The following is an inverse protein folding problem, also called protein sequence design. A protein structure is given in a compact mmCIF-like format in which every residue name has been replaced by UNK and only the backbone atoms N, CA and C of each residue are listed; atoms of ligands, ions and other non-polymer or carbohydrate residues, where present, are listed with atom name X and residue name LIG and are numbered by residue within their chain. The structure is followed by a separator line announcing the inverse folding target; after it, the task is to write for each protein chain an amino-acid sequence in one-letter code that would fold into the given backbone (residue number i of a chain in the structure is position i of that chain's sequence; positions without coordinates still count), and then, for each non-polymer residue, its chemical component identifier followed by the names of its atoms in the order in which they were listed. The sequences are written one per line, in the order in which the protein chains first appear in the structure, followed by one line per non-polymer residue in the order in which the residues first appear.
data_IF_571216787036
#
_entry.id   IF_571216787036
#
_cell.length_a   1.000
_cell.length_b   1.000
_cell.length_c   1.000
_cell.angle_alpha   90.00
_cell.angle_beta   90.00
_cell.angle_gamma   90.00
#
_symmetry.space_group_name_H-M   'P 1'
#
loop_
_entity.id
_entity.type
_entity.pdbx_description
1 polymer ?
#
# COMPACT_ATOMS: atom_id res chain seq x y z
N UNK A 1 41.39 41.60 -45.85
CA UNK A 1 40.25 41.00 -45.67
C UNK A 1 40.32 38.94 -45.41
N UNK A 2 41.52 38.55 -45.54
CA UNK A 2 42.08 37.31 -45.35
C UNK A 2 41.51 36.97 -43.48
N UNK A 3 41.83 37.85 -42.61
CA UNK A 3 41.81 37.55 -41.30
C UNK A 3 39.98 37.28 -40.65
N UNK A 4 38.83 38.31 -41.90
CA UNK A 4 37.59 38.14 -41.55
C UNK A 4 37.09 36.79 -42.14
N UNK A 5 37.91 36.13 -43.07
CA UNK A 5 37.60 34.64 -43.31
C UNK A 5 37.34 33.76 -42.36
N UNK A 6 38.65 33.78 -41.49
CA UNK A 6 38.76 32.82 -40.03
C UNK A 6 38.31 32.92 -38.93
N UNK A 7 38.04 34.62 -38.57
CA UNK A 7 36.57 34.68 -37.25
C UNK A 7 35.19 34.15 -37.83
N UNK A 8 34.71 33.85 -39.29
CA UNK A 8 34.15 33.49 -39.38
C UNK A 8 33.90 31.81 -39.20
N UNK A 9 34.52 31.34 -39.55
CA UNK A 9 35.15 29.87 -39.50
C UNK A 9 34.85 29.39 -38.31
N UNK A 10 35.60 30.37 -37.31
CA UNK A 10 35.52 30.04 -36.22
C UNK A 10 34.76 29.98 -35.35
N UNK A 11 33.69 30.99 -35.63
CA UNK A 11 32.36 31.45 -35.15
C UNK A 11 31.01 29.94 -35.67
N UNK A 12 31.06 29.85 -36.61
CA UNK A 12 30.33 28.45 -37.65
C UNK A 12 30.65 27.04 -36.50
N UNK A 13 31.87 26.60 -35.98
CA UNK A 13 32.24 25.58 -35.47
C UNK A 13 32.03 26.02 -34.28
N UNK A 14 32.21 27.19 -33.57
CA UNK A 14 31.22 27.33 -32.31
C UNK A 14 29.64 27.18 -32.30
N UNK A 15 29.32 27.79 -32.93
CA UNK A 15 27.61 27.54 -32.91
C UNK A 15 27.40 26.46 -33.39
N UNK A 16 28.50 25.30 -34.34
CA UNK A 16 27.58 24.15 -34.54
C UNK A 16 28.18 23.22 -33.54
N UNK A 17 28.96 23.56 -32.35
CA UNK A 17 29.68 23.05 -31.43
C UNK A 17 28.36 22.83 -30.22
N UNK A 18 28.01 24.50 -30.10
CA UNK A 18 27.11 25.15 -29.15
C UNK A 18 25.54 24.30 -29.77
N UNK A 19 24.87 24.70 -30.60
CA UNK A 19 24.16 23.79 -30.96
C UNK A 19 23.76 21.94 -30.78
N UNK A 20 25.24 21.52 -30.81
CA UNK A 20 25.15 19.97 -30.45
C UNK A 20 24.68 20.12 -29.13
N UNK A 21 25.25 21.03 -28.03
CA UNK A 21 24.90 20.79 -26.32
C UNK A 21 23.84 21.42 -26.73
N UNK A 22 23.27 22.12 -27.06
CA UNK A 22 21.44 22.31 -26.88
C UNK A 22 20.73 21.15 -27.33
N UNK A 23 21.08 20.31 -28.58
CA UNK A 23 20.37 19.17 -28.39
C UNK A 23 20.36 17.89 -27.57
N UNK A 24 22.08 17.70 -27.05
CA UNK A 24 21.87 16.71 -26.34
C UNK A 24 21.38 17.15 -24.96
N UNK A 25 21.15 18.66 -24.33
CA UNK A 25 20.65 19.08 -23.18
C UNK A 25 19.37 18.77 -23.49
N UNK A 26 18.51 18.86 -24.63
CA UNK A 26 17.06 18.84 -24.86
C UNK A 26 16.63 17.48 -24.36
N UNK A 27 17.33 16.67 -25.27
CA UNK A 27 17.22 14.68 -25.23
C UNK A 27 17.43 14.41 -23.85
N UNK A 28 18.41 14.75 -23.32
CA UNK A 28 18.68 14.98 -21.94
C UNK A 28 17.24 15.21 -20.84
N UNK A 29 17.05 16.12 -21.41
CA UNK A 29 15.70 16.64 -20.19
C UNK A 29 14.29 15.99 -20.57
N UNK A 30 14.25 15.39 -22.08
CA UNK A 30 12.77 14.87 -22.45
C UNK A 30 13.12 13.34 -21.27
N UNK A 31 14.36 12.77 -21.98
CA UNK A 31 14.45 11.67 -20.94
C UNK A 31 14.19 11.25 -19.10
N UNK A 32 15.02 12.61 -18.29
CA UNK A 32 14.38 13.08 -17.50
C UNK A 32 12.99 12.88 -16.81
N UNK A 33 12.76 13.56 -17.78
CA UNK A 33 10.70 13.89 -17.06
C UNK A 33 10.26 12.68 -17.93
N UNK A 34 10.67 11.91 -18.89
CA UNK A 34 9.97 10.46 -19.28
C UNK A 34 10.00 9.57 -18.27
N UNK A 35 11.43 9.75 -17.60
CA UNK A 35 12.17 8.39 -16.35
C UNK A 35 11.05 8.95 -15.00
N UNK A 36 10.97 10.22 -14.69
CA UNK A 36 10.30 10.68 -13.58
C UNK A 36 8.73 10.24 -13.67
N UNK A 37 8.26 10.31 -15.00
CA UNK A 37 7.10 9.66 -15.09
C UNK A 37 6.39 8.33 -15.05
N UNK A 38 7.76 7.95 -15.53
CA UNK A 38 7.60 5.93 -15.04
C UNK A 38 7.43 6.05 -13.55
N UNK A 39 8.95 6.46 -12.30
CA UNK A 39 8.75 6.30 -11.52
C UNK A 39 8.03 6.70 -10.88
N UNK A 40 7.40 7.98 -10.93
CA UNK A 40 6.27 8.58 -10.28
C UNK A 40 4.75 7.29 -10.52
N UNK A 41 4.79 6.78 -11.85
CA UNK A 41 3.44 5.88 -11.95
C UNK A 41 3.76 4.44 -11.26
N UNK A 42 5.25 4.32 -11.64
CA UNK A 42 5.92 2.13 -10.93
C UNK A 42 5.18 2.90 -8.79
N UNK A 43 6.01 4.17 -8.83
CA UNK A 43 5.83 4.13 -7.39
C UNK A 43 4.31 4.26 -6.65
N UNK A 44 3.46 5.44 -7.15
CA UNK A 44 2.36 5.68 -6.59
C UNK A 44 1.22 4.61 -7.35
N UNK A 45 1.30 4.22 -9.02
CA UNK A 45 0.44 3.61 -9.11
C UNK A 45 0.18 2.24 -8.70
N UNK A 46 1.17 1.54 -8.70
CA UNK A 46 1.57 -0.05 -8.08
C UNK A 46 2.04 -0.54 -6.55
N UNK A 47 3.16 -0.19 -6.45
CA UNK A 47 4.10 -0.75 -5.62
C UNK A 47 3.54 0.37 -3.95
N UNK A 48 2.85 0.95 -3.83
CA UNK A 48 2.71 1.48 -2.06
C UNK A 48 1.08 1.25 -2.25
N UNK A 49 0.12 1.05 -2.99
CA UNK A 49 -1.25 0.32 -3.11
C UNK A 49 -0.80 -1.40 -2.74
N UNK A 50 -0.11 -1.88 -3.36
CA UNK A 50 0.36 -3.07 -2.69
C UNK A 50 0.94 -3.49 -1.42
N UNK A 51 1.81 -2.31 -0.95
CA UNK A 51 2.49 -2.40 0.28
C UNK A 51 1.40 -2.25 1.07
N UNK A 52 0.17 -1.20 0.98
CA UNK A 52 -0.66 -1.20 2.04
C UNK A 52 -1.72 -2.31 2.16
N UNK A 53 -1.98 -3.02 1.47
CA UNK A 53 -2.94 -4.36 0.88
C UNK A 53 -2.04 -5.59 1.62
N UNK A 54 -0.92 -5.62 1.54
CA UNK A 54 0.24 -6.87 2.04
C UNK A 54 0.34 -6.66 3.37
N UNK A 55 0.36 -4.98 3.59
CA UNK A 55 0.28 -4.84 5.47
C UNK A 55 -0.88 -5.04 5.97
N UNK A 56 -1.58 -4.67 5.50
CA UNK A 56 -3.31 -4.79 6.45
C UNK A 56 -3.10 -6.54 6.51
N UNK A 57 -2.92 -7.49 5.37
CA UNK A 57 -2.79 -9.17 5.59
C UNK A 57 -2.15 -9.59 6.77
N UNK A 58 -0.71 -8.44 6.56
CA UNK A 58 0.02 -8.93 7.44
C UNK A 58 -0.57 -9.06 9.40
N UNK A 59 -0.84 -7.48 9.85
CA UNK A 59 -1.54 -7.01 10.60
C UNK A 59 -3.06 -7.91 11.41
N UNK A 60 -3.29 -8.44 10.52
CA UNK A 60 -4.77 -9.66 10.41
C UNK A 60 -4.36 -11.07 11.26
N UNK A 61 -2.75 -10.95 10.52
CA UNK A 61 -2.37 -12.06 10.98
C UNK A 61 -0.97 -12.40 12.14
N UNK A 62 -0.10 -11.62 11.77
CA UNK A 62 0.84 -11.28 12.59
C UNK A 62 0.69 -10.31 13.99
N UNK A 63 -0.48 -9.53 14.22
CA UNK A 63 -1.09 -8.39 15.05
C UNK A 63 -2.04 -8.75 15.81
N UNK A 64 -3.35 -9.07 14.93
CA UNK A 64 -4.65 -9.33 15.55
C UNK A 64 -4.58 -10.59 16.41
N UNK A 65 -4.45 -11.80 15.05
CA UNK A 65 -5.00 -12.93 15.20
C UNK A 65 -3.89 -13.53 16.37
N UNK A 66 -2.36 -13.03 16.30
CA UNK A 66 -1.39 -13.54 17.14
C UNK A 66 -1.69 -13.29 18.52
N UNK A 67 -2.22 -11.82 18.67
CA UNK A 67 -2.40 -11.43 20.21
C UNK A 67 -3.89 -12.23 20.42
N UNK A 68 -4.62 -12.41 20.20
CA UNK A 68 -5.58 -13.23 20.39
C UNK A 68 -5.03 -15.19 20.79
N UNK A 69 -4.72 -15.63 20.22
CA UNK A 69 -3.67 -16.61 20.29
C UNK A 69 -2.73 -16.72 21.59
N UNK A 70 -2.05 -15.48 21.76
CA UNK A 70 -1.27 -15.34 23.13
C UNK A 70 -2.13 -15.26 23.98
N UNK A 71 -3.16 -14.19 24.22
CA UNK A 71 -4.30 -14.13 25.04
C UNK A 71 -4.75 -15.35 25.46
N UNK A 72 -5.33 -16.40 24.48
CA UNK A 72 -5.64 -17.49 25.13
C UNK A 72 -4.67 -17.96 25.67
N UNK A 73 -3.82 -18.18 25.23
CA UNK A 73 -2.67 -19.47 26.10
C UNK A 73 -2.00 -18.23 27.43
N UNK A 74 -2.78 -17.37 28.17
CA UNK A 74 -2.31 -16.50 28.87
C UNK A 74 -0.69 -16.59 29.11
N UNK A 75 -0.30 -15.77 27.52
CA UNK A 75 1.13 -15.09 27.41
C UNK A 75 0.94 -13.49 27.32
N UNK A 76 -0.35 -12.77 27.08
CA UNK A 76 -0.08 -11.70 27.25
C UNK A 76 -1.60 -11.46 28.77
N UNK A 77 -1.73 -10.28 29.19
CA UNK A 77 -2.75 -9.59 29.86
C UNK A 77 -3.89 -9.34 29.39
N UNK A 78 -5.24 -8.92 29.84
CA UNK A 78 -6.60 -8.78 28.96
C UNK A 78 -6.07 -7.22 28.50
N UNK A 79 -5.13 -6.06 29.34
CA UNK A 79 -4.97 -5.34 28.99
C UNK A 79 -4.20 -4.94 27.74
N UNK A 80 -3.21 -5.64 27.96
CA UNK A 80 -2.19 -5.97 26.64
C UNK A 80 -3.06 -6.35 25.71
N UNK A 81 -4.01 -7.41 25.54
CA UNK A 81 -4.34 -7.98 24.38
C UNK A 81 -5.43 -6.96 23.75
N UNK A 82 -6.10 -6.45 24.54
CA UNK A 82 -6.84 -4.97 24.38
C UNK A 82 -6.73 -4.32 23.75
N UNK A 83 -5.59 -3.33 23.99
CA UNK A 83 -4.61 -2.53 23.50
C UNK A 83 -3.74 -3.02 22.18
N UNK A 84 -3.68 -4.18 22.10
CA UNK A 84 -2.84 -4.89 20.55
C UNK A 84 -3.78 -5.10 19.78
N UNK A 85 -5.48 -5.12 19.82
CA UNK A 85 -6.34 -5.34 19.52
C UNK A 85 -6.62 -3.98 18.40
N UNK A 86 -6.98 -2.89 19.52
CA UNK A 86 -7.02 -1.28 18.95
C UNK A 86 -5.96 -1.10 18.00
N UNK A 87 -4.72 -1.37 18.14
CA UNK A 87 -3.55 -0.54 17.61
C UNK A 87 -3.29 -1.53 16.33
N UNK A 88 -4.09 -3.15 16.65
CA UNK A 88 -4.01 -3.63 15.03
C UNK A 88 -4.99 -3.01 14.09
N UNK A 89 -6.40 -2.66 14.38
CA UNK A 89 -7.81 -2.39 14.01
C UNK A 89 -7.52 -0.92 13.57
N UNK A 90 -6.84 0.00 14.87
CA UNK A 90 -6.36 1.68 13.51
C UNK A 90 -5.26 1.29 12.97
N UNK A 91 -4.55 0.92 12.62
CA UNK A 91 -3.23 0.37 11.79
C UNK A 91 -4.41 -0.26 10.47
N UNK A 92 -5.24 -0.52 10.53
CA UNK A 92 -5.56 -1.54 9.58
C UNK A 92 -6.26 -0.56 8.56
N UNK A 93 -7.30 0.50 9.79
CA UNK A 93 -8.30 1.92 8.88
C UNK A 93 -7.41 2.38 8.25
N UNK A 94 -6.05 2.97 9.01
CA UNK A 94 -5.44 3.96 8.19
C UNK A 94 -4.79 3.49 7.11
N UNK A 95 -4.14 2.49 6.66
CA UNK A 95 -3.60 1.30 5.56
C UNK A 95 -4.67 1.52 4.45
N UNK A 96 -6.56 0.95 5.05
CA UNK A 96 -6.95 1.29 3.63
C UNK A 96 -7.59 2.22 3.03
N UNK A 97 -7.79 3.40 4.70
CA UNK A 97 -7.88 5.05 3.84
C UNK A 97 -6.71 5.54 3.31
N UNK A 98 -5.83 4.93 3.51
CA UNK A 98 -4.76 5.33 2.24
C UNK A 98 -4.63 4.65 0.86
N UNK A 99 -4.60 3.31 1.02
CA UNK A 99 -5.25 2.51 -0.09
C UNK A 99 -6.24 3.57 -0.62
N UNK A 100 -7.32 3.58 -0.37
CA UNK A 100 -8.88 3.96 -0.71
C UNK A 100 -8.65 4.86 -1.44
N UNK A 101 -7.74 6.34 -1.28
CA UNK A 101 -7.08 7.77 -1.47
C UNK A 101 -6.88 7.60 -2.88
N UNK A 102 -5.53 6.32 -3.37
CA UNK A 102 -5.12 6.64 -4.35
C UNK A 102 -6.36 6.20 -5.59
N UNK A 103 -6.16 6.49 -7.05
CA UNK A 103 -6.79 6.78 -8.13
C UNK A 103 -7.03 5.08 -7.71
N UNK A 104 -8.98 5.09 -8.20
CA UNK A 104 -9.25 3.72 -8.34
C UNK A 104 -9.76 3.75 -9.62
N UNK A 105 -9.99 2.72 -10.28
CA UNK A 105 -10.42 2.57 -11.91
C UNK A 105 -12.24 2.17 -11.65
N UNK A 106 -12.77 2.40 -12.48
CA UNK A 106 -14.28 1.92 -12.26
C UNK A 106 -14.73 0.48 -12.37
N UNK A 107 -13.36 -0.08 -13.28
CA UNK A 107 -14.01 -1.72 -13.40
C UNK A 107 -13.27 -2.17 -11.40
N UNK A 108 -12.70 -1.51 -10.93
CA UNK A 108 -11.92 -2.49 -10.14
C UNK A 108 -13.03 -2.16 -8.49
N UNK A 109 -14.05 -1.06 -8.94
CA UNK A 109 -14.66 0.19 -7.26
C UNK A 109 -15.72 -1.49 -6.98
N UNK A 110 -15.95 -2.29 -7.97
CA UNK A 110 -16.67 -3.15 -7.28
C UNK A 110 -15.94 -4.21 -6.42
N UNK A 111 -14.78 -4.48 -6.53
CA UNK A 111 -13.42 -5.70 -5.65
C UNK A 111 -13.10 -4.84 -4.49
N UNK A 112 -12.97 -3.32 -4.38
CA UNK A 112 -12.90 -1.86 -3.54
C UNK A 112 -13.96 -2.28 -2.24
N UNK A 113 -15.16 -2.28 -3.21
CA UNK A 113 -16.40 -1.92 -1.91
C UNK A 113 -16.32 -3.74 -1.14
N UNK A 114 -16.19 -4.74 -2.06
CA UNK A 114 -16.60 -5.63 -1.42
C UNK A 114 -15.69 -6.15 -0.21
N UNK A 115 -14.45 -5.75 -0.44
CA UNK A 115 -13.13 -5.68 0.09
C UNK A 115 -13.44 -4.61 1.67
N UNK A 116 -13.46 -3.58 1.47
CA UNK A 116 -14.22 -3.23 2.33
C UNK A 116 -15.10 -3.31 3.39
N UNK A 117 -15.97 -4.35 2.71
CA UNK A 117 -17.30 -4.69 3.53
C UNK A 117 -16.72 -5.85 4.05
N UNK A 118 -15.88 -6.55 3.95
CA UNK A 118 -14.99 -7.48 4.62
C UNK A 118 -14.23 -7.18 5.50
N UNK A 119 -13.54 -6.18 5.68
CA UNK A 119 -12.57 -5.49 6.11
C UNK A 119 -13.33 -4.82 7.86
N UNK A 120 -14.57 -4.44 7.34
CA UNK A 120 -15.35 -3.81 8.36
C UNK A 120 -15.97 -5.01 9.37
N UNK A 121 -16.81 -6.33 8.69
CA UNK A 121 -17.24 -6.87 9.42
C UNK A 121 -16.28 -7.77 10.12
N UNK A 122 -15.05 -8.13 9.92
CA UNK A 122 -13.99 -8.92 10.16
C UNK A 122 -13.50 -7.69 11.40
N UNK A 123 -13.19 -6.47 11.35
CA UNK A 123 -13.12 -5.51 12.50
C UNK A 123 -13.90 -5.74 13.75
N UNK A 124 -15.30 -5.29 13.19
CA UNK A 124 -16.65 -5.82 13.94
C UNK A 124 -16.27 -7.35 15.18
N UNK A 125 -15.75 -8.20 14.18
CA UNK A 125 -15.21 -9.71 14.72
C UNK A 125 -14.64 -9.31 15.98
N UNK A 126 -13.32 -8.14 15.69
CA UNK A 126 -12.21 -8.41 16.85
C UNK A 126 -12.49 -7.16 17.98
N UNK A 127 -13.48 -6.70 17.95
CA UNK A 127 -14.01 -5.72 18.54
C UNK A 127 -14.83 -6.38 19.62
N UNK A 128 -15.57 -7.71 19.31
CA UNK A 128 -16.59 -8.31 20.08
C UNK A 128 -15.13 -9.12 20.79
N UNK A 129 -14.01 -9.69 20.20
CA UNK A 129 -13.60 -10.37 20.64
C UNK A 129 -13.00 -9.86 21.97
N UNK A 130 -12.23 -8.53 21.55
CA UNK A 130 -11.90 -7.28 22.66
C UNK A 130 -12.92 -7.35 23.40
N UNK A 131 -14.46 -6.97 23.41
CA UNK A 131 -15.53 -6.92 24.54
C UNK A 131 -15.15 -8.53 25.34
N UNK A 132 -15.25 -9.30 24.54
CA UNK A 132 -15.22 -10.18 25.82
C UNK A 132 -13.74 -10.33 26.58
N UNK A 133 -12.98 -9.87 26.24
CA UNK A 133 -11.30 -9.90 26.66
C UNK A 133 -11.74 -9.03 27.96
N UNK A 134 -12.37 -7.84 28.26
CA UNK A 134 -12.88 -7.07 29.03
C UNK A 134 -13.80 -7.07 30.05
N UNK A 135 -14.54 -8.40 29.82
CA UNK A 135 -15.71 -8.78 30.75
C UNK A 135 -15.22 -9.61 31.88
N UNK A 136 -15.66 -9.06 32.77
CA UNK A 136 -15.34 -9.51 33.87
C UNK A 136 -15.70 -10.93 34.39
N UNK A 137 -16.98 -11.25 34.13
CA UNK A 137 -17.79 -12.23 34.21
C UNK A 137 -17.99 -12.87 33.14
N UNK A 138 -16.59 -13.74 32.02
CA UNK A 138 -16.28 -14.31 31.24
C UNK A 138 -17.14 -15.73 31.21
N UNK A 139 -18.46 -15.88 30.54
CA UNK A 139 -19.11 -17.23 30.80
C UNK A 139 -19.20 -17.32 29.12
N UNK A 140 -18.50 -16.95 28.07
CA UNK A 140 -18.72 -17.60 27.21
C UNK A 140 -16.85 -17.69 26.36
N UNK A 141 -16.56 -19.02 26.51
CA UNK A 141 -15.44 -19.13 25.44
C UNK A 141 -15.19 -18.42 24.06
N UNK A 142 -13.86 -17.94 23.76
CA UNK A 142 -13.64 -17.23 22.49
C UNK A 142 -13.86 -18.65 21.57
N UNK A 143 -14.70 -18.63 20.65
CA UNK A 143 -14.41 -19.65 19.22
C UNK A 143 -13.28 -19.06 18.68
N UNK A 144 -12.38 -19.75 18.40
CA UNK A 144 -10.98 -19.57 17.29
C UNK A 144 -11.37 -20.23 16.29
N UNK A 145 -12.36 -20.71 15.99
CA UNK A 145 -12.65 -21.55 14.91
C UNK A 145 -13.07 -20.50 13.68
N UNK A 146 -14.01 -19.70 14.45
CA UNK A 146 -14.50 -18.39 13.56
C UNK A 146 -13.68 -17.40 13.58
N UNK A 147 -12.29 -17.07 14.02
CA UNK A 147 -11.14 -16.60 14.15
C UNK A 147 -10.67 -17.11 12.40
N UNK A 148 -10.36 -18.36 12.18
CA UNK A 148 -9.71 -18.98 11.56
C UNK A 148 -10.55 -18.28 10.48
N UNK A 149 -11.68 -18.82 9.98
CA UNK A 149 -12.37 -18.86 9.03
C UNK A 149 -12.49 -17.78 8.53
N UNK A 150 -12.51 -16.52 9.64
CA UNK A 150 -12.48 -14.82 8.75
C UNK A 150 -10.85 -14.75 8.51
N UNK A 151 -10.11 -14.50 8.89
CA UNK A 151 -8.76 -14.45 8.38
C UNK A 151 -8.48 -15.45 7.16
N UNK A 152 -8.52 -16.31 6.89
CA UNK A 152 -8.67 -16.96 5.03
C UNK A 152 -9.77 -16.40 4.51
N UNK A 153 -10.99 -15.68 4.53
CA UNK A 153 -11.97 -15.09 4.02
C UNK A 153 -11.18 -13.67 4.03
N UNK A 154 -10.14 -13.00 4.69
CA UNK A 154 -9.73 -11.56 4.56
C UNK A 154 -8.29 -11.73 3.52
N UNK A 155 -7.82 -12.77 3.58
CA UNK A 155 -6.66 -13.21 2.93
C UNK A 155 -7.08 -13.34 1.32
N UNK A 156 -7.79 -14.54 1.25
CA UNK A 156 -8.42 -14.44 0.11
C UNK A 156 -8.59 -13.26 -0.86
N UNK A 157 -9.64 -12.46 0.04
CA UNK A 157 -10.28 -11.19 -0.65
C UNK A 157 -9.25 -10.49 -0.90
N UNK A 158 -8.09 -9.98 0.30
CA UNK A 158 -6.74 -9.34 0.05
C UNK A 158 -6.33 -9.55 -1.28
N UNK A 159 -5.75 -10.83 -1.02
CA UNK A 159 -5.35 -11.58 -2.62
C UNK A 159 -6.25 -11.71 -3.50
N UNK A 160 -7.28 -11.49 -3.86
CA UNK A 160 -7.83 -11.12 -5.27
C UNK A 160 -7.53 -9.77 -5.91
N UNK A 161 -7.55 -9.02 -4.69
CA UNK A 161 -7.37 -7.63 -4.93
C UNK A 161 -6.01 -7.48 -5.29
N UNK A 162 -4.78 -7.73 -4.69
CA UNK A 162 -3.63 -7.64 -4.74
C UNK A 162 -3.45 -8.36 -6.27
N UNK A 163 -4.18 -9.29 -6.78
CA UNK A 163 -3.88 -9.95 -7.96
C UNK A 163 -4.66 -8.62 -9.28
N UNK A 164 -5.24 -8.32 -8.59
CA UNK A 164 -5.96 -7.57 -9.80
C UNK A 164 -5.51 -6.07 -9.67
N UNK A 165 -4.39 -5.71 -8.85
CA UNK A 165 -3.67 -4.12 -9.15
C UNK A 165 -2.66 -4.66 -10.12
N UNK A 166 -2.30 -6.48 -9.41
CA UNK A 166 -0.81 -6.43 -10.18
C UNK A 166 -0.76 -6.67 -11.78
N UNK A 167 -2.03 -7.25 -11.85
CA UNK A 167 -2.47 -7.44 -13.31
C UNK A 167 -2.88 -6.48 -14.45
N UNK A 168 -2.85 -4.83 -13.59
CA UNK A 168 -2.86 -4.16 -14.34
C UNK A 168 -2.14 -3.12 -14.51
N UNK A 169 -1.30 -3.24 -13.15
CA UNK A 169 0.30 -2.17 -13.22
C UNK A 169 1.01 -3.05 -14.54
#
# INVERSE_FOLDING_TARGET
MKSLKLKTKLLYLLLLVGFGLVVVGLIGYINIQNIKRNMDTLYFGSLLPLSELNSISSTYHNDLASSVYQWSNQLLSDEQASQNIVQGLDRINTLWGSYISHHKRPEEMAYVKYTEAQIQNIGNYFIQVRSLINDPDRSHPLSLMSMDDNLQSIHTTLQQLITYENAVA
#
